data_IF_395689328474
#
_entry.id   IF_395689328474
#
_cell.length_a   1.000
_cell.length_b   1.000
_cell.length_c   1.000
_cell.angle_alpha   90.00
_cell.angle_beta   90.00
_cell.angle_gamma   90.00
#
_symmetry.space_group_name_H-M   'P 1'
#
loop_
_entity.id
_entity.type
_entity.pdbx_description
1 polymer ?
#
# COMPACT_ATOMS: atom_id res chain seq x y z
N UNK A 1 12.80 13.31 -20.52
CA UNK A 1 13.59 14.88 -19.89
C UNK A 1 12.53 15.26 -18.77
N UNK A 2 12.67 14.45 -17.27
CA UNK A 2 12.33 15.17 -16.12
C UNK A 2 13.18 15.90 -15.36
N UNK A 3 13.04 17.03 -14.56
CA UNK A 3 13.30 17.84 -14.01
C UNK A 3 13.34 17.28 -12.86
N UNK A 4 14.85 17.06 -12.08
CA UNK A 4 14.35 16.55 -10.88
C UNK A 4 14.33 18.19 -9.25
N UNK A 5 13.20 17.98 -8.73
CA UNK A 5 13.46 18.85 -7.55
C UNK A 5 14.22 18.85 -6.46
N UNK A 6 15.23 19.98 -6.61
CA UNK A 6 16.14 19.44 -5.22
C UNK A 6 15.44 20.25 -4.00
N UNK A 7 15.42 18.99 -3.28
CA UNK A 7 14.84 19.64 -1.89
C UNK A 7 16.01 19.31 -1.28
N UNK A 8 16.60 20.78 -0.33
CA UNK A 8 17.94 21.00 0.36
C UNK A 8 17.38 20.63 1.99
N UNK A 9 17.82 19.42 2.01
CA UNK A 9 17.63 18.50 3.12
C UNK A 9 17.69 16.92 2.59
N UNK A 10 18.47 16.09 3.03
CA UNK A 10 18.95 14.97 3.04
C UNK A 10 17.85 13.36 3.11
N UNK A 11 16.76 13.88 2.18
CA UNK A 11 15.74 12.66 2.02
C UNK A 11 16.17 11.85 0.80
N UNK A 12 16.65 10.69 1.06
CA UNK A 12 16.55 10.10 -0.17
C UNK A 12 15.89 9.76 -0.72
N UNK A 13 14.94 10.16 -1.65
CA UNK A 13 13.78 9.77 -2.28
C UNK A 13 13.78 8.68 -2.65
N UNK A 14 13.34 7.54 -3.34
CA UNK A 14 13.67 6.20 -4.04
C UNK A 14 12.38 5.94 -4.37
N UNK A 15 12.13 6.63 -6.08
CA UNK A 15 10.89 6.14 -6.85
C UNK A 15 10.86 4.35 -6.38
N UNK A 16 9.94 4.04 -5.64
CA UNK A 16 9.34 2.44 -5.23
C UNK A 16 7.95 2.39 -6.28
N UNK A 17 7.94 1.17 -7.12
CA UNK A 17 6.42 1.30 -7.37
C UNK A 17 6.54 1.01 -8.95
N UNK A 18 5.44 0.05 -9.16
CA UNK A 18 5.51 -0.19 -10.57
C UNK A 18 4.29 -1.06 -11.00
N UNK A 19 3.82 -0.65 -12.63
CA UNK A 19 2.66 -1.21 -13.24
C UNK A 19 1.96 -2.52 -12.70
N UNK A 20 1.14 -2.51 -11.89
CA UNK A 20 0.09 -3.89 -11.63
C UNK A 20 -0.96 -3.97 -11.72
N UNK A 21 -1.39 -5.02 -12.04
CA UNK A 21 -3.00 -5.46 -12.48
C UNK A 21 -3.50 -6.37 -11.25
N UNK A 22 -4.12 -5.84 -10.34
CA UNK A 22 -5.18 -6.18 -9.56
C UNK A 22 -6.10 -6.62 -9.86
N UNK A 23 -6.78 -7.75 -9.28
CA UNK A 23 -8.25 -8.25 -9.70
C UNK A 23 -9.28 -7.73 -9.61
N UNK A 24 -10.51 -7.13 -10.28
CA UNK A 24 -10.98 -6.73 -10.40
C UNK A 24 -12.37 -7.34 -8.77
N UNK A 25 -11.62 -7.50 -7.52
CA UNK A 25 -12.26 -8.48 -6.30
C UNK A 25 -12.27 -6.90 -5.37
N UNK A 26 -13.11 -6.86 -4.27
CA UNK A 26 -12.68 -5.95 -3.16
C UNK A 26 -11.53 -6.62 -2.24
N UNK A 27 -11.36 -8.16 -2.13
CA UNK A 27 -10.31 -8.83 -1.24
C UNK A 27 -9.30 -8.40 -1.98
N UNK A 28 -9.28 -8.77 -3.28
CA UNK A 28 -7.73 -8.95 -3.63
C UNK A 28 -7.15 -7.19 -3.57
N UNK A 29 -8.33 -6.01 -3.85
CA UNK A 29 -7.80 -4.38 -3.55
C UNK A 29 -7.74 -4.45 -2.00
N UNK A 30 -7.95 -5.22 -1.10
CA UNK A 30 -7.68 -5.06 0.19
C UNK A 30 -6.32 -5.60 0.31
N UNK A 31 -5.92 -6.97 0.14
CA UNK A 31 -4.51 -7.44 -0.11
C UNK A 31 -3.46 -6.75 -0.49
N UNK A 32 -3.54 -5.71 -1.98
CA UNK A 32 -2.71 -5.05 -2.80
C UNK A 32 -2.49 -3.70 -1.52
N UNK A 33 -3.28 -3.34 -0.73
CA UNK A 33 -3.35 -2.25 0.13
C UNK A 33 -2.83 -2.83 1.02
N UNK A 34 -2.71 -3.79 1.80
CA UNK A 34 -1.23 -4.20 3.53
C UNK A 34 -0.54 -4.40 2.28
N UNK A 35 -0.43 -4.93 1.20
CA UNK A 35 1.07 -4.78 0.45
C UNK A 35 1.65 -4.05 0.60
N UNK A 36 0.60 -3.07 -0.19
CA UNK A 36 2.11 -1.61 -0.27
C UNK A 36 1.77 -0.75 1.00
N UNK A 37 0.87 -1.11 2.13
CA UNK A 37 1.20 -0.74 3.45
C UNK A 37 2.08 -0.93 4.15
N UNK A 38 2.31 -2.34 3.87
CA UNK A 38 3.84 -3.22 4.97
C UNK A 38 4.86 -2.66 3.66
N UNK A 39 5.14 -2.65 2.77
CA UNK A 39 6.16 -2.14 1.89
C UNK A 39 6.53 -1.05 2.62
N UNK A 40 5.90 0.10 2.58
CA UNK A 40 5.80 1.67 3.08
C UNK A 40 6.50 1.75 4.53
N UNK A 41 6.10 0.64 5.04
CA UNK A 41 6.29 1.06 6.56
C UNK A 41 7.23 -0.11 6.62
N UNK A 42 8.16 -0.84 5.82
CA UNK A 42 9.08 -1.87 6.10
C UNK A 42 8.83 -3.18 7.13
N UNK A 43 7.77 -3.17 6.92
CA UNK A 43 6.99 -4.57 7.69
C UNK A 43 6.86 -5.81 6.62
N UNK A 44 8.16 -6.67 7.28
CA UNK A 44 8.50 -8.03 6.70
C UNK A 44 8.16 -8.98 7.85
N UNK A 45 7.26 -9.64 7.82
CA UNK A 45 6.13 -10.67 8.73
C UNK A 45 5.97 -11.75 7.56
N UNK A 46 6.37 -12.68 7.73
CA UNK A 46 5.85 -14.29 7.53
C UNK A 46 4.72 -13.97 7.58
N UNK A 47 3.94 -14.01 8.60
CA UNK A 47 2.51 -14.41 9.04
C UNK A 47 1.65 -12.99 8.43
N UNK A 48 2.17 -11.99 7.73
CA UNK A 48 1.86 -11.43 6.62
C UNK A 48 1.18 -11.69 5.12
N UNK A 49 2.44 -12.54 4.61
CA UNK A 49 2.45 -12.77 3.33
C UNK A 49 1.30 -12.87 2.93
N UNK A 50 0.72 -14.45 3.46
CA UNK A 50 -0.50 -14.47 3.19
C UNK A 50 -1.89 -13.52 2.97
N UNK A 51 -1.96 -12.68 3.65
CA UNK A 51 -2.66 -11.31 3.49
C UNK A 51 -2.57 -10.41 2.53
N UNK A 52 -0.88 -10.48 2.21
CA UNK A 52 -0.75 -9.90 1.26
C UNK A 52 -0.53 -10.28 -0.07
N UNK A 53 -0.75 -11.67 -0.73
CA UNK A 53 -0.35 -11.88 -1.56
C UNK A 53 -1.69 -11.91 -2.66
N UNK A 54 -2.15 -10.88 -2.87
CA UNK A 54 -3.80 -10.18 -3.72
C UNK A 54 -3.96 -11.21 -5.06
N UNK A 55 -2.56 -11.65 -5.40
CA UNK A 55 -2.78 -13.07 -6.59
C UNK A 55 -3.38 -14.60 -6.47
N UNK A 56 -3.09 -14.86 -5.31
CA UNK A 56 -4.38 -15.47 -4.50
C UNK A 56 -5.01 -15.39 -3.50
N UNK A 57 -5.43 -14.42 -4.14
CA UNK A 57 -7.13 -14.08 -2.87
C UNK A 57 -8.14 -15.10 -3.12
N UNK A 58 -8.44 -16.24 -4.05
CA UNK A 58 -9.26 -17.02 -4.00
C UNK A 58 -9.28 -17.95 -3.38
N UNK A 59 -8.07 -17.99 -2.54
CA UNK A 59 -7.55 -19.30 -2.23
C UNK A 59 -8.08 -18.97 -0.60
N UNK A 60 -8.39 -17.89 0.23
CA UNK A 60 -8.67 -17.59 1.58
C UNK A 60 -9.41 -17.63 2.22
N UNK A 61 -9.55 -18.78 3.39
CA UNK A 61 -10.79 -19.18 3.93
C UNK A 61 -11.51 -17.82 3.97
N UNK A 62 -12.78 -18.36 4.57
CA UNK A 62 -13.68 -17.21 4.90
C UNK A 62 -13.26 -16.34 6.47
N UNK A 63 -12.20 -17.29 7.26
CA UNK A 63 -11.72 -16.61 8.61
C UNK A 63 -10.59 -15.71 8.01
N UNK A 64 -9.60 -16.12 7.05
CA UNK A 64 -8.67 -15.22 6.49
C UNK A 64 -9.31 -13.73 6.12
N UNK A 65 -10.37 -14.54 5.12
CA UNK A 65 -11.01 -12.88 4.61
C UNK A 65 -11.40 -12.15 5.27
N UNK A 66 -12.11 -12.34 6.60
CA UNK A 66 -12.54 -11.65 7.70
C UNK A 66 -11.36 -10.62 8.10
N UNK A 67 -9.96 -11.06 8.35
CA UNK A 67 -8.71 -11.25 8.77
C UNK A 67 -8.10 -9.72 8.10
N UNK A 68 -8.46 -10.17 6.53
CA UNK A 68 -7.69 -9.09 5.73
C UNK A 68 -8.60 -7.58 5.95
N UNK A 69 -10.09 -7.72 6.36
CA UNK A 69 -10.60 -6.28 6.37
C UNK A 69 -10.31 -6.01 7.75
N UNK A 70 -10.31 -6.88 8.95
CA UNK A 70 -9.43 -6.26 10.04
C UNK A 70 -8.19 -5.40 10.14
N UNK A 71 -7.33 -6.24 9.21
CA UNK A 71 -5.71 -5.85 8.97
C UNK A 71 -6.19 -3.89 8.65
N UNK A 72 -7.07 -4.30 7.08
CA UNK A 72 -7.03 -3.27 6.57
C UNK A 72 -7.76 -1.66 7.16
N UNK A 73 -8.91 -2.46 8.29
CA UNK A 73 -9.03 -1.31 9.16
C UNK A 73 -8.03 -0.62 10.45
N UNK A 74 -6.96 -1.58 10.74
CA UNK A 74 -6.01 -1.69 12.09
C UNK A 74 -4.99 -0.18 11.51
N UNK A 75 -5.16 -0.90 10.07
CA UNK A 75 -3.95 -0.37 9.05
C UNK A 75 -4.36 0.90 8.07
N UNK A 76 -5.32 1.49 8.58
CA UNK A 76 -6.46 2.12 7.74
C UNK A 76 -5.84 3.90 7.46
N UNK A 77 -5.93 4.17 6.36
CA UNK A 77 -4.75 5.75 6.09
C UNK A 77 -4.76 6.63 7.03
N UNK A 78 -5.83 6.68 7.58
CA UNK A 78 -6.11 7.71 8.98
C UNK A 78 -5.20 7.33 9.85
N UNK A 79 -4.31 6.58 9.98
CA UNK A 79 -3.71 6.07 11.29
C UNK A 79 -2.43 6.47 10.67
N UNK A 80 -2.30 6.83 9.11
CA UNK A 80 -0.55 7.08 8.90
C UNK A 80 -0.83 8.74 8.17
N UNK A 81 -1.66 8.97 8.12
CA UNK A 81 -1.94 10.16 7.77
C UNK A 81 -1.01 10.92 8.49
N UNK A 82 -0.07 11.99 7.97
CA UNK A 82 1.42 13.09 7.98
C UNK A 82 2.22 12.38 8.67
N UNK A 83 2.03 11.08 8.75
CA UNK A 83 3.23 10.25 9.35
C UNK A 83 4.04 9.42 7.94
N UNK A 84 2.88 8.81 7.48
CA UNK A 84 3.43 7.96 6.12
C UNK A 84 2.92 8.45 5.14
N UNK A 85 1.83 8.97 4.66
CA UNK A 85 1.42 9.21 2.98
C UNK A 85 0.96 10.47 3.88
N UNK A 86 1.51 11.20 2.96
CA UNK A 86 1.45 12.97 3.04
C UNK A 86 0.25 13.24 1.61
N UNK A 87 -0.22 14.18 1.82
CA UNK A 87 -1.06 14.55 1.33
C UNK A 87 -0.55 15.68 0.38
N UNK A 88 -0.38 15.52 -1.46
CA UNK A 88 0.41 16.67 -2.06
C UNK A 88 -0.48 17.00 -3.40
N UNK A 89 -0.96 18.07 -3.15
CA UNK A 89 -1.71 18.44 -3.89
C UNK A 89 -1.42 18.98 -5.14
N UNK A 90 0.27 18.84 -5.33
CA UNK A 90 0.81 19.18 -6.77
C UNK A 90 0.92 17.75 -7.73
N UNK A 91 0.55 17.08 -6.96
CA UNK A 91 0.72 15.12 -7.56
C UNK A 91 -0.84 15.32 -7.99
N UNK A 92 -1.95 15.41 -7.15
CA UNK A 92 -3.09 15.13 -7.51
C UNK A 92 -3.62 15.99 -9.21
N UNK A 93 -3.08 14.87 -10.18
CA UNK A 93 -3.14 15.68 -11.48
C UNK A 93 -4.44 16.92 -11.61
N UNK A 94 -3.85 18.02 -12.15
CA UNK A 94 -4.82 18.91 -13.08
C UNK A 94 -5.49 18.25 -14.14
N UNK A 95 -7.26 18.30 -13.63
CA UNK A 95 -7.82 17.67 -15.12
C UNK A 95 -8.11 18.65 -15.95
#
# INVERSE_FOLDING_TARGET
MARYFEFNGGVNVNRIGGRTSVPDDNIAKCMYYLNCVCTVIEYDDDDMEQYTDYENYRWLTPYQRRRVFLLCKLLSPDEFEDRVFFENDDMCGYG
#
